data_IF_984527273094
#
_entry.id   IF_984527273094
#
_cell.length_a   1.000
_cell.length_b   1.000
_cell.length_c   1.000
_cell.angle_alpha   90.00
_cell.angle_beta   90.00
_cell.angle_gamma   90.00
#
_symmetry.space_group_name_H-M   'P 1'
#
loop_
_entity.id
_entity.type
_entity.pdbx_description
1 polymer ?
#
# COMPACT_ATOMS: atom_id res chain seq x y z
N UNK A 1 13.60 -0.65 -9.36
CA UNK A 1 13.39 1.23 -9.23
C UNK A 1 12.36 1.69 -8.45
N UNK A 2 12.95 2.62 -7.59
CA UNK A 2 11.18 3.29 -6.36
C UNK A 2 10.50 3.83 -7.83
N UNK A 3 9.17 4.02 -7.66
CA UNK A 3 8.41 4.56 -8.42
C UNK A 3 8.34 6.39 -7.87
N UNK A 4 7.93 7.08 -8.48
CA UNK A 4 8.02 8.78 -8.20
C UNK A 4 6.55 8.97 -7.57
N UNK A 5 6.10 9.20 -6.45
CA UNK A 5 5.17 10.37 -6.14
C UNK A 5 5.05 11.79 -6.40
N UNK A 6 4.26 12.37 -7.00
CA UNK A 6 4.08 13.85 -7.10
C UNK A 6 2.90 14.31 -6.26
N UNK A 7 3.08 15.38 -5.54
CA UNK A 7 2.58 16.41 -4.28
C UNK A 7 2.27 17.55 -5.16
N UNK A 8 1.11 18.13 -4.77
CA UNK A 8 0.87 19.79 -5.00
C UNK A 8 1.00 20.37 -3.67
N UNK A 9 1.83 20.92 -3.09
CA UNK A 9 2.55 21.47 -2.18
C UNK A 9 0.96 22.29 -1.80
N UNK A 10 0.85 22.77 -0.55
CA UNK A 10 -0.63 23.17 0.35
C UNK A 10 -0.20 25.06 -0.23
N UNK A 11 0.57 25.26 -0.16
CA UNK A 11 0.89 27.14 -0.31
C UNK A 11 1.09 27.49 -1.52
N UNK A 12 1.03 28.91 -1.82
CA UNK A 12 1.27 29.70 -2.58
C UNK A 12 2.65 30.37 -2.48
N UNK A 13 3.36 30.37 -3.50
CA UNK A 13 2.88 29.98 -4.74
C UNK A 13 2.97 28.82 -4.95
N UNK A 14 1.99 27.81 -5.62
CA UNK A 14 2.25 26.10 -5.75
C UNK A 14 3.17 25.78 -6.27
N UNK A 15 3.91 24.40 -5.79
CA UNK A 15 5.23 23.87 -5.85
C UNK A 15 5.04 22.32 -6.03
N UNK A 16 5.77 21.80 -6.99
CA UNK A 16 5.51 20.24 -7.17
C UNK A 16 6.39 19.38 -5.79
N UNK A 17 6.30 19.02 -4.72
CA UNK A 17 7.36 18.23 -4.22
C UNK A 17 7.56 16.86 -5.55
N UNK A 18 8.90 16.36 -5.49
CA UNK A 18 8.94 14.93 -6.02
C UNK A 18 9.29 14.29 -4.74
N UNK A 19 8.87 12.96 -4.27
CA UNK A 19 9.46 11.43 -3.60
C UNK A 19 9.51 10.28 -4.56
N UNK A 20 10.35 9.32 -3.62
CA UNK A 20 10.04 8.11 -4.44
C UNK A 20 9.62 7.28 -3.41
N UNK A 21 8.70 6.33 -3.65
CA UNK A 21 7.71 5.31 -2.96
C UNK A 21 8.17 4.02 -3.26
N UNK A 22 7.97 3.09 -2.50
CA UNK A 22 7.94 1.90 -2.93
C UNK A 22 6.68 1.09 -3.41
N UNK A 23 6.24 0.66 -4.37
CA UNK A 23 5.26 0.06 -4.76
C UNK A 23 5.35 -1.68 -4.51
N UNK A 24 4.62 -1.72 -3.50
CA UNK A 24 4.26 -3.37 -3.17
C UNK A 24 2.95 -4.07 -3.71
N UNK A 25 3.02 -5.35 -4.41
CA UNK A 25 2.36 -6.09 -5.76
C UNK A 25 1.97 -7.46 -4.72
N UNK A 26 0.74 -7.25 -3.84
CA UNK A 26 0.58 -8.27 -3.13
C UNK A 26 -0.60 -9.23 -3.70
N UNK A 27 -0.57 -9.95 -4.76
CA UNK A 27 -1.27 -10.93 -4.96
C UNK A 27 -0.61 -11.80 -5.35
N UNK A 28 -0.08 -12.68 -4.26
CA UNK A 28 0.65 -13.98 -4.17
C UNK A 28 -0.03 -15.29 -5.10
N UNK A 29 -1.31 -15.01 -5.36
CA UNK A 29 -2.06 -15.77 -6.16
C UNK A 29 -2.40 -15.38 -7.49
N UNK A 30 -2.57 -16.15 -8.52
CA UNK A 30 -2.97 -16.42 -9.93
C UNK A 30 -4.07 -14.80 -9.62
N UNK A 31 -4.74 -14.78 -11.14
CA UNK A 31 -5.82 -13.87 -10.99
C UNK A 31 -6.92 -14.34 -10.59
N UNK A 32 -7.03 -16.22 -11.42
CA UNK A 32 -8.39 -16.14 -11.17
C UNK A 32 -8.07 -17.21 -9.77
N UNK A 33 -7.60 -16.64 -8.70
CA UNK A 33 -7.96 -17.01 -7.09
C UNK A 33 -7.72 -16.02 -6.27
N UNK A 34 -7.83 -14.57 -6.89
CA UNK A 34 -7.75 -13.67 -5.95
C UNK A 34 -9.44 -13.16 -5.15
N UNK A 35 -8.86 -12.82 -4.10
CA UNK A 35 -10.30 -12.53 -3.28
C UNK A 35 -11.51 -11.28 -3.77
N UNK A 36 -12.63 -11.55 -4.03
CA UNK A 36 -13.57 -10.55 -4.34
C UNK A 36 -13.71 -9.84 -3.27
N UNK A 37 -14.16 -8.76 -3.01
CA UNK A 37 -14.04 -7.42 -1.54
C UNK A 37 -14.78 -8.22 -0.72
N UNK A 38 -16.07 -8.49 -0.87
CA UNK A 38 -16.91 -9.77 0.05
C UNK A 38 -16.01 -10.58 1.20
N UNK A 39 -15.00 -11.21 0.28
CA UNK A 39 -13.98 -12.68 0.69
C UNK A 39 -13.41 -11.81 1.06
N UNK A 40 -12.15 -10.92 1.39
CA UNK A 40 -11.20 -9.97 1.96
C UNK A 40 -12.32 -9.36 2.86
N UNK A 41 -12.83 -8.79 3.01
CA UNK A 41 -13.95 -8.46 4.51
C UNK A 41 -13.92 -9.50 5.30
N UNK A 42 -14.86 -10.43 5.39
CA UNK A 42 -14.52 -11.44 5.64
C UNK A 42 -13.59 -12.14 6.44
N UNK A 43 -12.36 -11.89 5.83
CA UNK A 43 -11.06 -12.41 6.16
C UNK A 43 -10.83 -11.54 7.62
N UNK A 44 -10.83 -9.94 7.20
CA UNK A 44 -10.72 -8.99 8.22
C UNK A 44 -10.95 -9.16 9.60
N UNK A 45 -13.15 -9.37 8.91
CA UNK A 45 -13.67 -9.73 10.08
C UNK A 45 -13.42 -10.97 10.91
N UNK A 46 -12.64 -11.84 10.19
CA UNK A 46 -12.78 -12.95 11.47
C UNK A 46 -11.37 -12.73 12.06
N UNK A 47 -10.34 -12.03 11.60
CA UNK A 47 -8.87 -11.38 12.47
C UNK A 47 -7.80 -12.44 11.80
N UNK A 48 -7.90 -13.16 10.37
CA UNK A 48 -7.29 -13.92 9.77
C UNK A 48 -6.77 -12.95 8.83
N UNK A 49 -6.17 -11.74 9.00
CA UNK A 49 -5.51 -10.90 8.07
C UNK A 49 -4.44 -11.50 8.00
N UNK A 50 -3.78 -11.48 6.37
CA UNK A 50 -1.97 -11.58 6.17
C UNK A 50 -1.17 -11.11 7.58
N UNK A 51 -0.09 -11.35 8.05
CA UNK A 51 0.58 -10.42 8.31
C UNK A 51 1.44 -9.19 7.86
N UNK A 52 1.64 -8.07 7.85
CA UNK A 52 1.78 -7.34 6.73
C UNK A 52 3.43 -7.41 6.46
N UNK A 53 4.01 -7.47 5.49
CA UNK A 53 5.33 -7.50 4.75
C UNK A 53 6.29 -7.30 6.08
N UNK A 54 7.48 -8.13 5.99
CA UNK A 54 8.63 -7.39 7.00
C UNK A 54 8.93 -6.41 7.19
N UNK A 55 9.30 -5.80 5.56
CA UNK A 55 10.27 -4.89 5.99
C UNK A 55 9.06 -3.58 6.00
N UNK A 56 7.98 -3.57 6.48
CA UNK A 56 6.64 -2.29 6.55
C UNK A 56 7.31 -1.49 7.99
N UNK A 57 8.07 -3.05 8.75
CA UNK A 57 8.37 -2.86 10.09
C UNK A 57 9.88 -1.31 10.51
N UNK A 58 10.18 -1.10 8.84
CA UNK A 58 11.30 0.01 8.42
C UNK A 58 10.72 1.26 8.75
N UNK A 59 9.45 1.76 8.28
CA UNK A 59 8.80 3.15 8.56
C UNK A 59 7.75 3.31 9.46
N UNK A 60 7.27 2.14 9.58
CA UNK A 60 5.96 2.46 10.61
C UNK A 60 6.29 2.81 12.18
N UNK A 61 5.70 3.67 12.68
CA UNK A 61 5.87 4.40 13.98
C UNK A 61 5.31 3.30 14.80
N UNK A 62 5.19 3.02 16.16
CA UNK A 62 4.28 2.68 16.82
C UNK A 62 3.35 3.48 17.16
#
# INVERSE_FOLDING_TARGET
>A
QPTRIYVVLPDAPYRIGIGAVYSYYEFEVPVGERMTDEAWQALVESGQTPAAPTWTSQFLSP
#
